data_IF_002757378128
#
_entry.id   IF_002757378128
#
_cell.length_a   1.000
_cell.length_b   1.000
_cell.length_c   1.000
_cell.angle_alpha   90.00
_cell.angle_beta   90.00
_cell.angle_gamma   90.00
#
_symmetry.space_group_name_H-M   'P 1'
#
loop_
_entity.id
_entity.type
_entity.pdbx_description
1 polymer ?
#
# COMPACT_ATOMS: atom_id res chain seq x y z
N UNK A 1 -2.99 35.34 -64.24
CA UNK A 1 -3.49 36.53 -64.32
C UNK A 1 -5.01 36.72 -63.44
N UNK A 2 -5.46 37.93 -62.84
CA UNK A 2 -5.82 38.26 -61.78
C UNK A 2 -7.32 38.15 -60.99
N UNK A 3 -7.41 38.25 -60.00
CA UNK A 3 -8.22 39.29 -59.08
C UNK A 3 -7.93 39.55 -57.83
N UNK A 4 -7.72 40.46 -57.71
CA UNK A 4 -7.38 41.46 -56.23
C UNK A 4 -8.64 41.96 -55.65
N UNK A 5 -9.26 41.87 -54.08
CA UNK A 5 -9.92 42.58 -53.74
C UNK A 5 -9.33 42.34 -52.21
N UNK A 6 -8.76 43.61 -51.50
CA UNK A 6 -8.86 44.46 -51.12
C UNK A 6 -9.95 45.04 -50.07
N UNK A 7 -10.03 44.99 -49.01
CA UNK A 7 -10.90 44.84 -47.98
C UNK A 7 -9.96 45.54 -46.65
N UNK A 8 -9.77 46.72 -46.68
CA UNK A 8 -9.37 47.14 -45.52
C UNK A 8 -10.22 47.82 -44.75
N UNK A 9 -10.75 47.59 -43.18
CA UNK A 9 -11.72 47.87 -42.40
C UNK A 9 -11.16 48.18 -41.53
N UNK A 10 -10.97 49.83 -40.80
CA UNK A 10 -10.20 50.40 -39.58
C UNK A 10 -11.40 50.26 -38.29
N UNK A 11 -10.46 50.07 -37.09
CA UNK A 11 -11.13 50.69 -35.49
C UNK A 11 -11.93 49.55 -34.76
N UNK A 12 -11.54 49.37 -33.76
CA UNK A 12 -11.08 50.50 -33.00
C UNK A 12 -10.46 50.05 -31.15
N UNK A 13 -9.73 50.99 -30.83
CA UNK A 13 -9.34 50.86 -29.31
C UNK A 13 -9.93 50.93 -28.33
N UNK A 14 -9.93 49.83 -27.46
CA UNK A 14 -10.81 49.99 -26.33
C UNK A 14 -9.37 49.21 -25.26
N UNK A 15 -9.20 50.18 -24.43
CA UNK A 15 -8.28 49.75 -23.27
C UNK A 15 -9.36 49.42 -22.60
N UNK A 16 -8.95 48.26 -21.98
CA UNK A 16 -9.17 47.42 -20.81
C UNK A 16 -8.36 47.19 -19.68
N UNK A 17 -7.47 48.07 -18.80
CA UNK A 17 -6.85 47.69 -17.51
C UNK A 17 -7.40 46.21 -16.98
N UNK A 18 -6.63 45.23 -17.33
CA UNK A 18 -6.81 43.98 -16.39
C UNK A 18 -6.04 44.02 -15.75
N UNK A 19 -5.76 44.18 -14.62
CA UNK A 19 -4.35 44.01 -13.50
C UNK A 19 -3.56 43.73 -13.86
N UNK A 20 -2.26 44.31 -13.59
CA UNK A 20 -0.98 44.07 -12.68
C UNK A 20 -1.63 42.33 -11.81
N UNK A 21 -1.70 41.57 -11.87
CA UNK A 21 -1.61 40.15 -11.16
C UNK A 21 -0.10 40.10 -10.98
N UNK A 22 0.26 40.45 -9.91
CA UNK A 22 1.84 40.65 -8.95
C UNK A 22 2.33 38.92 -8.93
N UNK A 23 2.80 38.40 -10.07
CA UNK A 23 3.04 37.14 -10.08
C UNK A 23 4.51 36.82 -8.52
N UNK A 24 3.42 36.04 -7.69
CA UNK A 24 4.71 35.94 -6.53
C UNK A 24 5.03 34.57 -6.62
N UNK A 25 5.98 34.55 -5.85
CA UNK A 25 7.07 33.37 -6.28
C UNK A 25 6.04 32.35 -5.90
N UNK A 26 5.60 31.09 -6.65
CA UNK A 26 4.89 30.14 -6.88
C UNK A 26 6.15 29.15 -5.96
N UNK A 27 5.54 29.27 -4.92
CA UNK A 27 6.73 28.08 -4.22
C UNK A 27 5.93 27.05 -4.68
N UNK A 28 6.64 26.51 -5.16
CA UNK A 28 6.51 24.94 -5.90
C UNK A 28 6.52 24.07 -4.31
N UNK A 29 5.39 23.99 -3.85
CA UNK A 29 5.16 23.00 -2.94
C UNK A 29 6.09 21.74 -3.85
N UNK A 30 7.06 21.45 -3.39
CA UNK A 30 8.09 19.59 -3.66
C UNK A 30 6.50 18.73 -3.25
N UNK A 31 5.76 18.72 -4.00
CA UNK A 31 4.87 16.89 -3.53
C UNK A 31 5.50 16.63 -3.04
N UNK A 32 5.74 16.58 -1.76
CA UNK A 32 6.89 15.23 -0.78
C UNK A 32 6.52 14.38 -0.74
N UNK A 33 7.69 13.36 -1.55
CA UNK A 33 6.77 11.82 -1.58
C UNK A 33 6.82 11.59 -0.48
N UNK A 34 5.69 10.85 -0.56
CA UNK A 34 5.35 10.17 1.43
C UNK A 34 6.10 8.50 1.11
N UNK A 35 6.79 8.49 1.92
CA UNK A 35 6.91 7.10 2.18
C UNK A 35 6.24 6.15 2.44
N UNK A 36 6.55 4.93 1.64
CA UNK A 36 5.66 4.20 1.51
C UNK A 36 6.01 2.54 2.70
N UNK A 37 4.78 2.05 3.35
CA UNK A 37 5.44 1.15 3.89
C UNK A 37 4.12 -0.13 3.52
N UNK A 38 4.72 -1.53 2.93
CA UNK A 38 4.05 -2.28 2.71
C UNK A 38 4.19 -3.73 3.82
N UNK A 39 2.94 -4.50 4.21
CA UNK A 39 3.60 -5.60 4.92
C UNK A 39 2.15 -6.42 4.23
N UNK A 40 2.98 -7.89 3.88
CA UNK A 40 2.24 -8.64 3.34
C UNK A 40 2.06 -10.12 4.38
N UNK A 41 0.75 -10.24 4.68
CA UNK A 41 0.35 -11.09 5.28
C UNK A 41 0.22 -12.74 4.07
N UNK A 42 0.91 -13.11 4.40
CA UNK A 42 0.51 -14.62 3.71
C UNK A 42 0.46 -15.81 4.23
N UNK A 43 -1.19 -16.33 3.69
CA UNK A 43 -0.81 -17.44 4.05
C UNK A 43 -0.31 -18.66 4.04
N UNK A 44 -0.13 -19.52 4.63
CA UNK A 44 0.90 -20.80 4.45
C UNK A 44 -0.05 -22.09 4.08
N UNK A 45 -0.28 -22.11 3.35
CA UNK A 45 -1.08 -23.31 3.09
C UNK A 45 -0.84 -24.07 1.83
N UNK A 46 -1.45 -25.45 1.67
CA UNK A 46 -1.40 -26.26 0.47
C UNK A 46 -1.85 -25.57 -0.27
N UNK A 47 -2.60 -25.01 -0.24
CA UNK A 47 -4.20 -24.45 -1.18
C UNK A 47 -3.32 -23.41 -2.15
N UNK A 48 -2.60 -22.81 -1.47
CA UNK A 48 -1.46 -21.16 -2.07
C UNK A 48 -0.35 -22.04 -2.32
N UNK A 49 0.31 -23.00 -2.38
CA UNK A 49 1.69 -23.52 -2.74
C UNK A 49 1.41 -23.75 -4.18
N UNK A 50 0.15 -24.28 -4.50
CA UNK A 50 -0.11 -24.57 -6.16
C UNK A 50 0.00 -23.65 -6.94
N UNK A 51 -0.29 -22.36 -6.40
CA UNK A 51 -0.28 -20.89 -7.59
C UNK A 51 1.09 -20.20 -7.20
N UNK A 52 1.44 -20.64 -5.64
CA UNK A 52 2.54 -19.44 -5.24
C UNK A 52 3.80 -18.92 -6.66
N UNK A 53 4.14 -19.99 -7.16
CA UNK A 53 5.14 -19.34 -8.52
C UNK A 53 4.48 -18.09 -8.91
N UNK A 54 3.69 -18.23 -9.60
CA UNK A 54 2.59 -17.50 -10.42
C UNK A 54 2.74 -15.69 -9.15
N UNK A 55 1.74 -16.06 -8.13
CA UNK A 55 2.13 -15.02 -7.72
C UNK A 55 3.14 -14.22 -7.09
N UNK A 56 4.37 -14.81 -6.87
CA UNK A 56 5.61 -14.68 -5.88
C UNK A 56 6.16 -13.81 -7.38
N UNK A 57 5.95 -14.35 -8.45
CA UNK A 57 6.91 -13.75 -10.06
C UNK A 57 6.17 -12.80 -10.70
N UNK A 58 4.92 -13.11 -10.53
CA UNK A 58 4.30 -12.23 -11.16
C UNK A 58 3.50 -11.39 -10.58
N UNK A 59 2.54 -11.56 -10.43
CA UNK A 59 1.32 -10.89 -9.58
C UNK A 59 1.89 -9.50 -8.51
N UNK A 60 2.46 -10.29 -7.00
CA UNK A 60 2.57 -9.63 -6.24
C UNK A 60 3.68 -8.00 -6.59
N UNK A 61 4.68 -8.79 -7.67
CA UNK A 61 6.01 -7.62 -7.79
C UNK A 61 4.52 -6.62 -8.54
N UNK A 62 4.21 -6.87 -9.59
CA UNK A 62 3.24 -5.83 -9.94
C UNK A 62 2.16 -5.16 -9.59
N UNK A 63 1.43 -5.58 -8.65
CA UNK A 63 1.19 -5.17 -7.51
C UNK A 63 1.60 -4.34 -6.61
N UNK A 64 2.54 -4.36 -6.08
CA UNK A 64 3.31 -3.82 -5.28
C UNK A 64 4.13 -2.54 -5.66
N UNK A 65 4.27 -2.30 -7.33
CA UNK A 65 4.75 -1.57 -7.94
C UNK A 65 3.95 -0.72 -8.67
N UNK A 66 2.49 -1.35 -8.73
CA UNK A 66 1.30 -0.78 -8.87
C UNK A 66 0.74 0.57 -7.81
N UNK A 67 1.12 0.01 -7.02
CA UNK A 67 0.43 0.49 -5.48
C UNK A 67 1.45 1.38 -4.65
N UNK A 68 2.87 1.42 -5.52
CA UNK A 68 3.93 1.93 -5.06
C UNK A 68 3.81 3.30 -6.15
N UNK A 69 2.94 3.46 -7.17
CA UNK A 69 2.63 4.42 -8.29
C UNK A 69 4.30 4.57 -9.01
N UNK A 70 4.28 5.89 -9.73
CA UNK A 70 5.44 6.27 -10.60
C UNK A 70 6.87 6.67 -9.60
N UNK A 71 6.83 5.78 -8.40
CA UNK A 71 7.75 6.55 -6.88
C UNK A 71 8.31 5.17 -6.23
N UNK A 72 9.49 4.59 -7.03
CA UNK A 72 9.85 2.96 -6.32
C UNK A 72 10.80 3.36 -5.49
N UNK A 73 11.74 4.77 -5.62
CA UNK A 73 12.51 5.45 -4.32
C UNK A 73 11.83 5.37 -3.33
N UNK A 74 10.75 5.90 -2.91
CA UNK A 74 9.66 5.70 -1.83
C UNK A 74 10.14 4.60 -0.65
N UNK A 75 9.84 3.29 -1.20
CA UNK A 75 9.25 1.82 -0.72
C UNK A 75 10.44 2.23 0.77
N UNK A 76 9.97 2.69 1.31
CA UNK A 76 10.93 2.29 2.96
C UNK A 76 10.48 1.25 3.52
N UNK A 77 9.65 0.44 3.26
CA UNK A 77 10.09 -1.13 4.30
C UNK A 77 8.99 -2.42 3.68
N UNK A 78 9.63 -3.22 2.93
CA UNK A 78 8.47 -4.52 2.91
C UNK A 78 8.48 -5.62 4.12
N UNK A 79 7.49 -5.68 4.95
CA UNK A 79 7.12 -6.66 5.78
C UNK A 79 6.63 -7.38 5.35
N UNK A 80 6.97 -8.85 5.72
CA UNK A 80 6.23 -10.13 5.61
C UNK A 80 5.86 -10.80 6.62
N UNK A 81 4.73 -11.45 7.10
CA UNK A 81 4.40 -12.66 7.66
C UNK A 81 3.13 -13.68 7.10
N UNK A 82 4.24 -14.57 7.83
CA UNK A 82 3.33 -15.66 7.56
C UNK A 82 2.62 -16.61 8.65
N UNK A 83 1.19 -17.20 8.08
CA UNK A 83 0.28 -17.82 9.66
C UNK A 83 1.42 -18.71 11.01
N UNK A 84 2.22 -18.86 9.70
CA UNK A 84 3.03 -20.14 10.64
C UNK A 84 4.62 -20.47 9.99
N UNK A 85 5.49 -20.11 10.57
CA UNK A 85 6.98 -20.44 10.23
C UNK A 85 6.96 -21.79 10.09
N UNK A 86 7.86 -22.38 8.94
CA UNK A 86 8.17 -23.56 9.04
C UNK A 86 9.51 -24.13 9.66
N UNK A 87 10.17 -22.95 10.25
CA UNK A 87 11.12 -22.94 11.68
C UNK A 87 10.57 -22.27 12.59
N UNK A 88 9.46 -23.59 13.31
CA UNK A 88 9.28 -23.52 15.12
C UNK A 88 9.67 -22.57 16.08
N UNK A 89 11.23 -22.43 15.31
CA UNK A 89 12.33 -21.72 16.43
C UNK A 89 12.41 -20.12 16.58
N UNK A 90 11.57 -18.91 15.59
CA UNK A 90 11.25 -18.25 15.45
C UNK A 90 10.01 -17.36 15.76
N UNK A 91 8.96 -17.68 15.76
CA UNK A 91 7.29 -17.95 15.76
C UNK A 91 7.24 -16.85 14.70
N UNK A 92 6.24 -17.15 14.82
CA UNK A 92 5.23 -16.37 13.45
C UNK A 92 5.44 -15.00 13.35
N UNK A 93 6.55 -14.58 13.17
CA UNK A 93 6.87 -13.40 13.22
C UNK A 93 6.91 -12.21 12.10
N UNK A 94 6.77 -10.76 12.11
CA UNK A 94 6.82 -9.95 11.48
C UNK A 94 8.22 -9.64 11.05
N UNK A 95 8.54 -10.39 9.73
CA UNK A 95 10.33 -9.54 8.78
C UNK A 95 10.07 -8.50 8.37
N UNK A 96 11.07 -8.01 8.32
CA UNK A 96 11.87 -6.85 7.29
C UNK A 96 12.23 -7.08 6.75
N UNK A 97 12.18 -6.66 4.98
CA UNK A 97 13.10 -7.13 4.30
C UNK A 97 13.86 -5.96 3.01
N UNK A 98 14.70 -6.35 2.77
CA UNK A 98 15.52 -4.87 2.49
C UNK A 98 14.68 -4.78 0.47
N UNK A 99 14.04 -6.07 0.11
CA UNK A 99 13.57 -5.49 -0.86
C UNK A 99 12.26 -7.12 -1.12
N UNK A 100 11.01 -6.57 -1.61
CA UNK A 100 10.04 -7.61 -2.40
C UNK A 100 10.48 -8.88 -2.36
N UNK A 101 11.33 -8.90 -3.79
CA UNK A 101 12.21 -10.40 -3.89
C UNK A 101 12.67 -11.38 -3.01
N UNK A 102 13.12 -10.21 -2.62
CA UNK A 102 14.37 -11.00 -1.47
C UNK A 102 13.53 -11.25 -0.38
N UNK A 103 12.24 -11.10 0.17
CA UNK A 103 11.35 -11.51 1.09
C UNK A 103 10.76 -12.54 1.10
N UNK A 104 10.29 -12.21 -0.65
CA UNK A 104 8.98 -13.52 -1.42
C UNK A 104 10.09 -14.44 -1.50
N UNK A 105 11.51 -15.01 -1.25
CA UNK A 105 12.07 -16.25 -2.21
C UNK A 105 12.50 -16.93 -1.16
N UNK A 106 12.57 -15.98 0.54
CA UNK A 106 12.60 -16.40 1.09
C UNK A 106 11.42 -17.27 2.16
N UNK A 107 10.41 -16.81 1.65
CA UNK A 107 9.00 -17.57 1.96
C UNK A 107 9.34 -19.27 1.74
N UNK A 108 8.74 -19.73 2.64
CA UNK A 108 8.30 -21.53 2.57
C UNK A 108 7.28 -22.24 2.84
N UNK A 109 6.64 -22.80 2.20
CA UNK A 109 5.76 -23.59 2.52
C UNK A 109 5.69 -24.68 3.47
N UNK A 110 4.75 -24.70 5.23
CA UNK A 110 5.33 -25.85 5.44
C UNK A 110 4.02 -26.67 5.14
N UNK A 111 3.47 -26.35 4.44
CA UNK A 111 1.74 -27.68 4.14
C UNK A 111 0.97 -28.25 4.96
N UNK A 112 1.51 -27.21 6.59
CA UNK A 112 -0.21 -28.08 7.49
C UNK A 112 -1.16 -26.86 7.25
N UNK A 113 -2.68 -28.09 7.31
CA UNK A 113 -3.75 -27.26 6.95
C UNK A 113 -4.44 -26.36 7.66
N UNK A 114 -3.98 -26.18 8.93
CA UNK A 114 -4.60 -25.22 10.04
C UNK A 114 -3.48 -24.52 10.11
N UNK A 115 -3.01 -24.04 9.18
CA UNK A 115 -2.16 -22.47 8.83
C UNK A 115 -3.16 -21.68 8.46
N UNK A 116 -4.31 -21.27 8.52
CA UNK A 116 -5.04 -20.27 8.24
C UNK A 116 -4.49 -18.82 8.96
N UNK A 117 -4.65 -17.84 8.21
CA UNK A 117 -4.59 -16.75 9.24
C UNK A 117 -5.96 -16.07 9.91
N UNK A 118 -5.26 -16.05 11.10
CA UNK A 118 -6.42 -15.66 12.08
C UNK A 118 -6.74 -14.27 11.93
N UNK A 119 -7.69 -13.97 12.59
CA UNK A 119 -8.06 -12.51 13.27
C UNK A 119 -7.32 -12.10 14.04
N UNK A 120 -6.71 -12.56 14.77
CA UNK A 120 -6.04 -11.98 16.09
C UNK A 120 -4.63 -11.52 15.44
N UNK A 121 -4.24 -12.45 14.44
CA UNK A 121 -2.94 -12.62 13.51
C UNK A 121 -2.86 -11.14 12.69
N UNK A 122 -4.23 -10.78 11.84
CA UNK A 122 -4.44 -9.63 11.07
C UNK A 122 -4.30 -8.57 11.92
N UNK A 123 -5.13 -8.38 13.03
CA UNK A 123 -5.21 -7.48 14.04
C UNK A 123 -3.56 -7.03 14.38
N UNK A 124 -3.07 -8.09 14.79
CA UNK A 124 -1.26 -7.80 14.94
C UNK A 124 -0.57 -7.13 14.29
N UNK A 125 -0.49 -7.31 12.93
CA UNK A 125 -0.20 -6.99 11.45
C UNK A 125 -0.42 -5.50 11.42
N UNK A 126 -2.06 -4.80 11.65
CA UNK A 126 -2.37 -3.84 11.56
C UNK A 126 -1.67 -2.72 12.78
N UNK A 127 -1.74 -3.49 13.46
CA UNK A 127 -0.93 -2.88 15.04
C UNK A 127 0.50 -2.50 14.33
N UNK A 128 0.74 -3.20 13.92
CA UNK A 128 2.98 -3.58 13.70
C UNK A 128 2.94 -2.33 13.02
N UNK A 129 1.75 -2.36 11.45
CA UNK A 129 2.01 -1.40 11.20
C UNK A 129 2.29 0.42 10.89
N UNK A 130 0.92 0.31 11.91
CA UNK A 130 0.80 1.62 12.71
C UNK A 130 2.31 1.82 13.67
N UNK A 131 2.71 0.97 14.64
CA UNK A 131 4.17 0.97 15.30
C UNK A 131 5.22 1.26 14.45
N UNK A 132 5.55 0.61 13.30
CA UNK A 132 6.69 0.95 12.36
C UNK A 132 6.59 2.61 11.65
N UNK A 133 5.95 2.85 11.31
CA UNK A 133 5.11 4.55 11.20
C UNK A 133 5.52 5.23 12.57
N UNK A 134 5.18 4.72 13.50
CA UNK A 134 6.01 5.85 14.68
C UNK A 134 7.11 6.46 14.88
N UNK A 135 8.23 4.74 14.40
CA UNK A 135 9.53 4.83 14.52
C UNK A 135 10.02 6.28 12.86
N UNK A 136 9.44 6.06 12.15
CA UNK A 136 9.84 6.87 10.68
C UNK A 136 9.31 8.59 11.05
N UNK A 137 8.48 8.73 11.67
CA UNK A 137 7.60 10.17 12.09
C UNK A 137 8.30 10.87 13.28
N UNK A 138 9.33 10.16 14.26
CA UNK A 138 10.40 10.58 15.33
C UNK A 138 11.58 11.25 14.38
N UNK A 139 11.96 10.58 13.21
CA UNK A 139 12.77 11.25 12.95
C UNK A 139 13.06 12.22 11.43
N UNK A 140 11.57 11.86 11.01
CA UNK A 140 11.26 12.81 9.35
C UNK A 140 10.62 14.18 9.67
N UNK A 141 9.91 13.92 10.91
CA UNK A 141 9.17 15.23 11.19
C UNK A 141 7.72 15.27 11.40
N UNK A 142 6.81 16.03 11.58
CA UNK A 142 5.37 15.23 11.70
C UNK A 142 4.63 15.78 10.19
N UNK A 143 5.19 16.47 8.99
CA UNK A 143 4.43 16.71 7.91
C UNK A 143 4.78 15.70 6.94
N UNK A 144 5.31 14.50 7.01
CA UNK A 144 5.27 13.42 6.22
C UNK A 144 4.80 12.13 6.86
N UNK A 145 3.13 12.04 5.87
CA UNK A 145 2.70 10.88 6.52
C UNK A 145 2.89 9.68 5.56
N UNK A 146 2.99 8.63 6.42
CA UNK A 146 3.86 7.49 4.95
C UNK A 146 2.42 7.12 4.79
N UNK A 147 2.27 6.43 3.44
CA UNK A 147 1.07 5.52 3.55
C UNK A 147 1.44 4.26 3.59
N UNK A 148 0.62 3.40 3.73
CA UNK A 148 0.51 2.07 4.51
C UNK A 148 -0.49 1.23 3.88
N UNK A 149 0.24 -0.12 3.29
CA UNK A 149 -0.92 -0.71 2.43
C UNK A 149 -0.67 -2.20 3.14
N UNK A 150 -1.56 -2.84 3.73
CA UNK A 150 -1.94 -3.69 3.98
C UNK A 150 -2.36 -5.10 3.17
N UNK A 151 -1.39 -6.09 2.56
CA UNK A 151 -1.84 -6.98 1.59
C UNK A 151 -2.16 -8.44 2.25
N UNK A 152 -3.39 -8.89 2.01
CA UNK A 152 -3.94 -10.33 2.59
C UNK A 152 -3.85 -11.05 1.48
N UNK A 153 -2.92 -12.30 1.03
CA UNK A 153 -2.85 -13.23 0.51
C UNK A 153 -3.51 -14.56 1.42
N UNK A 154 -4.48 -14.72 0.76
CA UNK A 154 -5.12 -15.97 1.28
C UNK A 154 -5.57 -17.07 0.35
N UNK A 155 -5.76 -18.27 0.25
CA UNK A 155 -6.31 -19.06 -0.54
C UNK A 155 -7.29 -20.04 -0.37
N UNK A 156 -7.55 -20.61 1.35
CA UNK A 156 -8.62 -20.73 1.98
C UNK A 156 -9.83 -19.67 2.08
N UNK A 157 -11.10 -20.48 2.00
CA UNK A 157 -12.10 -19.67 2.09
C UNK A 157 -12.25 -19.16 3.43
N UNK A 158 -12.90 -18.03 3.81
CA UNK A 158 -13.06 -17.51 5.33
C UNK A 158 -13.69 -18.78 6.20
N UNK A 159 -13.18 -19.45 7.18
CA UNK A 159 -13.34 -20.35 7.73
C UNK A 159 -14.47 -19.80 8.82
N UNK A 160 -15.95 -19.50 8.59
CA UNK A 160 -17.12 -19.33 9.82
C UNK A 160 -15.75 -19.98 10.84
N UNK A 161 -15.76 -18.99 11.50
CA UNK A 161 -15.40 -19.70 12.95
C UNK A 161 -16.52 -20.53 14.02
N UNK A 162 -16.32 -21.70 13.72
CA UNK A 162 -17.78 -22.73 13.98
C UNK A 162 -17.82 -21.57 15.64
N UNK A 163 -19.64 -20.72 15.61
CA UNK A 163 -19.64 -20.00 16.65
C UNK A 163 -19.46 -20.24 17.99
N UNK A 164 -18.10 -20.54 18.53
CA UNK A 164 -17.73 -20.33 19.78
C UNK A 164 -17.44 -19.52 20.34
N UNK A 165 -18.18 -18.32 19.92
CA UNK A 165 -18.77 -17.37 21.02
C UNK A 165 -19.76 -16.56 21.07
N UNK A 166 -20.82 -17.50 21.69
CA UNK A 166 -22.29 -16.38 21.07
C UNK A 166 -21.98 -14.99 22.34
N UNK A 167 -21.03 -14.01 22.09
CA UNK A 167 -20.93 -12.97 22.08
C UNK A 167 -20.44 -11.83 21.22
N UNK A 168 -21.85 -11.41 20.74
CA UNK A 168 -21.29 -10.28 20.06
C UNK A 168 -21.55 -9.39 20.46
N UNK A 169 -20.24 -7.78 20.49
CA UNK A 169 -20.18 -7.29 21.32
C UNK A 169 -20.59 -5.84 20.74
N UNK A 170 -21.14 -6.03 19.53
CA UNK A 170 -22.12 -4.99 18.81
C UNK A 170 -23.54 -4.94 19.15
N UNK A 171 -23.96 -6.07 19.57
CA UNK A 171 -25.24 -6.27 19.97
C UNK A 171 -26.01 -6.16 21.43
N UNK A 172 -24.73 -6.60 22.74
CA UNK A 172 -25.12 -5.90 23.44
C UNK A 172 -24.80 -4.52 24.04
N UNK A 173 -25.39 -3.67 23.79
CA UNK A 173 -26.18 -2.28 24.11
C UNK A 173 -27.32 -2.52 24.74
N UNK A 174 -27.13 -1.80 26.46
CA UNK A 174 -28.47 -1.62 27.22
C UNK A 174 -29.50 -0.87 26.29
N UNK A 175 -30.51 -0.98 25.55
CA UNK A 175 -31.32 0.07 25.51
C UNK A 175 -32.41 0.34 26.53
#
# INVERSE_FOLDING_TARGET
MPASLSGSSQRKSSSSACGDVRAGPQIMSNAGLSPQNFLLMIENSSALAGFWPDLRDCYLPRLVEQLGGSHPENLTSIFISESRSAYDFHGSGIRQYSSLKDGLKQFEFNYDLDNILSTTQIQTAVEALTFSTITVLVVSGPSNLSVRHLIVVVATPPTEFASRSLHDPWHDLPT
#
